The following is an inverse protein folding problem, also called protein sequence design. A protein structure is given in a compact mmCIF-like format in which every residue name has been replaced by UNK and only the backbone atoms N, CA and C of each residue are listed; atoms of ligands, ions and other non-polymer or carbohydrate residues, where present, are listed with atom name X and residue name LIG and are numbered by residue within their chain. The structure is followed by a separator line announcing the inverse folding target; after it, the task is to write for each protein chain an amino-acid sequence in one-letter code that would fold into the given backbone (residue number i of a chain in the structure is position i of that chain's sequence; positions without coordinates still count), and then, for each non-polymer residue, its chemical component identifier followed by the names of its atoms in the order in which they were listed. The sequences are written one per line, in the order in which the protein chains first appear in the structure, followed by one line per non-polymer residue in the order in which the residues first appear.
data_IF_978971729920
#
_entry.id   IF_978971729920
#
_cell.length_a   1.000
_cell.length_b   1.000
_cell.length_c   1.000
_cell.angle_alpha   90.00
_cell.angle_beta   90.00
_cell.angle_gamma   90.00
#
_symmetry.space_group_name_H-M   'P 1'
#
loop_
_entity.id
_entity.type
_entity.pdbx_description
1 polymer ?
#
# COMPACT_ATOMS: atom_id res chain seq x y z
N UNK A 1 10.71 60.43 47.37
CA UNK A 1 10.24 60.33 45.86
C UNK A 1 10.83 59.42 45.45
N UNK A 2 10.57 58.87 44.51
CA UNK A 2 10.98 58.29 43.17
C UNK A 2 12.20 57.18 42.74
N UNK A 3 11.21 56.00 42.10
CA UNK A 3 11.57 55.34 41.24
C UNK A 3 12.68 53.78 41.79
N UNK A 4 12.29 52.79 42.45
CA UNK A 4 12.62 51.67 42.29
C UNK A 4 11.91 50.53 42.68
N UNK A 5 11.07 50.27 41.77
CA UNK A 5 11.41 48.56 41.76
C UNK A 5 10.04 47.93 40.57
N UNK A 6 10.30 47.96 39.67
CA UNK A 6 9.86 47.66 38.15
C UNK A 6 11.11 46.82 37.07
N UNK A 7 12.00 46.43 37.62
CA UNK A 7 12.90 45.96 36.53
C UNK A 7 13.36 44.58 36.26
N UNK A 8 13.02 43.49 37.42
CA UNK A 8 13.54 42.62 36.99
C UNK A 8 12.73 40.94 36.79
N UNK A 9 11.32 41.10 36.42
CA UNK A 9 11.07 40.47 36.04
C UNK A 9 10.36 39.96 34.58
N UNK A 10 11.50 40.33 33.71
CA UNK A 10 11.58 39.94 31.95
C UNK A 10 12.65 39.57 31.38
N UNK A 11 13.48 39.02 32.56
CA UNK A 11 14.71 38.17 32.20
C UNK A 11 15.08 37.01 31.95
N UNK A 12 14.85 36.55 30.49
CA UNK A 12 14.87 35.07 30.07
C UNK A 12 14.20 34.02 30.37
N UNK A 13 13.34 33.85 29.19
CA UNK A 13 12.53 32.75 28.53
C UNK A 13 13.03 32.21 27.53
N UNK A 14 13.94 32.70 27.28
CA UNK A 14 15.10 31.81 25.63
C UNK A 14 15.50 30.61 25.61
N UNK A 15 15.22 29.76 26.80
CA UNK A 15 15.18 28.56 27.11
C UNK A 15 14.48 27.68 25.54
N UNK A 16 15.40 27.40 24.49
CA UNK A 16 15.24 27.11 23.01
C UNK A 16 14.09 26.35 23.41
N UNK A 17 13.50 25.47 22.87
CA UNK A 17 12.59 24.40 22.40
C UNK A 17 13.31 23.17 22.98
N UNK A 18 14.24 23.03 22.31
CA UNK A 18 15.25 22.17 23.08
C UNK A 18 15.63 21.59 24.48
N UNK A 19 15.81 22.82 25.03
CA UNK A 19 15.78 22.13 26.70
C UNK A 19 14.18 22.40 27.25
N UNK A 20 13.26 21.85 26.89
CA UNK A 20 11.78 21.87 27.59
C UNK A 20 11.77 20.36 27.08
N UNK A 21 12.31 20.01 26.22
CA UNK A 21 12.02 18.65 25.51
C UNK A 21 12.54 17.22 26.63
N UNK A 22 13.89 17.44 27.42
CA UNK A 22 14.56 16.75 28.21
C UNK A 22 13.78 16.17 29.22
N UNK A 23 13.10 17.43 29.75
CA UNK A 23 12.60 17.25 31.54
C UNK A 23 11.13 16.57 31.13
N UNK A 24 10.46 16.16 29.77
CA UNK A 24 9.43 16.08 29.78
C UNK A 24 9.20 14.31 28.92
N UNK A 25 10.46 13.43 29.23
CA UNK A 25 10.33 11.99 28.63
C UNK A 25 9.20 11.38 28.72
N UNK A 26 8.18 10.91 27.95
CA UNK A 26 7.11 9.96 28.15
C UNK A 26 8.15 8.36 28.89
N UNK A 27 7.45 7.69 29.55
CA UNK A 27 8.02 6.58 29.32
C UNK A 27 8.20 5.83 28.40
N UNK A 28 9.72 5.43 27.81
CA UNK A 28 10.28 5.08 26.58
C UNK A 28 9.35 4.20 25.98
N UNK A 29 8.68 2.86 25.98
CA UNK A 29 8.12 2.47 25.53
C UNK A 29 6.96 2.77 24.72
N UNK A 30 6.19 4.16 25.05
CA UNK A 30 5.20 5.21 24.55
C UNK A 30 6.04 5.79 23.75
N UNK A 31 7.41 5.85 23.79
CA UNK A 31 8.03 7.06 22.55
C UNK A 31 8.36 5.86 21.30
N UNK A 32 8.64 4.69 21.88
CA UNK A 32 9.14 3.89 20.48
C UNK A 32 7.16 3.31 19.89
N UNK A 33 6.41 2.89 20.49
CA UNK A 33 5.39 2.69 19.71
C UNK A 33 4.91 3.88 18.89
N UNK A 34 4.76 5.19 19.59
CA UNK A 34 4.66 6.64 18.84
C UNK A 34 5.24 6.18 17.32
N UNK A 35 6.96 5.80 17.60
CA UNK A 35 7.89 6.17 16.21
C UNK A 35 7.40 5.02 15.40
N UNK A 36 6.79 3.57 15.74
CA UNK A 36 6.88 2.83 14.55
C UNK A 36 5.21 3.33 13.83
N UNK A 37 4.40 3.56 14.96
CA UNK A 37 2.91 3.80 14.60
C UNK A 37 3.28 5.04 13.36
N UNK A 38 4.26 5.52 13.22
CA UNK A 38 4.23 6.70 12.28
C UNK A 38 4.91 6.26 11.34
N UNK A 39 5.83 5.57 11.20
CA UNK A 39 7.03 5.17 10.60
C UNK A 39 6.15 4.28 9.65
N UNK A 40 5.06 3.43 9.98
CA UNK A 40 4.22 2.13 9.44
C UNK A 40 3.39 3.20 8.54
N UNK A 41 2.77 4.25 9.45
CA UNK A 41 1.59 4.97 8.76
C UNK A 41 1.82 5.12 7.47
N UNK A 42 3.21 6.24 7.27
CA UNK A 42 3.91 6.95 6.49
C UNK A 42 4.27 5.80 5.24
N UNK A 43 4.91 4.49 5.01
CA UNK A 43 5.03 3.57 4.55
C UNK A 43 3.86 2.96 3.94
N UNK A 44 2.63 2.74 4.86
CA UNK A 44 1.77 2.49 3.81
C UNK A 44 1.01 3.88 3.16
N UNK A 45 0.61 4.58 3.43
CA UNK A 45 0.39 5.94 2.78
C UNK A 45 1.32 6.18 1.77
N UNK A 46 2.83 5.76 1.84
CA UNK A 46 3.18 5.80 0.68
C UNK A 46 3.00 4.40 -0.55
N UNK A 47 3.17 3.58 0.36
CA UNK A 47 2.52 2.68 -0.65
C UNK A 47 1.46 2.82 -1.71
N UNK A 48 0.11 3.31 -1.00
CA UNK A 48 -1.12 3.42 -1.50
C UNK A 48 -0.72 4.73 -2.48
N UNK A 49 0.38 5.84 -2.40
CA UNK A 49 0.50 6.72 -3.14
C UNK A 49 1.05 6.27 -4.02
N UNK A 50 1.96 5.06 -4.26
CA UNK A 50 2.80 4.69 -5.08
C UNK A 50 2.09 3.83 -6.60
N UNK A 51 0.65 3.06 -5.65
CA UNK A 51 -0.06 2.21 -6.75
C UNK A 51 -0.57 2.99 -8.10
N UNK A 52 -1.43 4.11 -7.23
CA UNK A 52 -1.53 4.74 -8.93
C UNK A 52 -0.85 5.36 -9.89
N UNK A 53 0.22 5.64 -9.44
CA UNK A 53 1.52 6.11 -10.03
C UNK A 53 2.15 4.42 -10.93
N UNK A 54 1.99 3.66 -10.17
CA UNK A 54 3.01 2.55 -10.93
C UNK A 54 1.88 1.41 -12.04
N UNK A 55 0.09 2.13 -11.63
CA UNK A 55 -0.69 1.68 -12.97
C UNK A 55 -0.86 2.52 -13.85
N UNK A 56 -0.96 4.05 -13.79
CA UNK A 56 -0.55 4.70 -15.07
C UNK A 56 0.30 4.78 -15.51
N UNK A 57 1.86 4.50 -15.27
CA UNK A 57 3.31 3.71 -15.95
C UNK A 57 2.61 2.73 -16.63
N UNK A 58 2.20 1.75 -16.23
CA UNK A 58 1.63 0.58 -17.21
C UNK A 58 0.79 0.71 -17.65
N UNK A 59 -0.35 1.14 -17.72
CA UNK A 59 -1.45 1.71 -18.77
C UNK A 59 -0.86 2.79 -19.92
N UNK A 60 0.10 3.64 -19.40
CA UNK A 60 0.65 4.37 -20.78
C UNK A 60 1.30 3.80 -21.73
N UNK A 61 2.10 2.79 -21.23
CA UNK A 61 3.08 1.94 -21.77
C UNK A 61 2.38 0.50 -22.74
N UNK A 62 1.49 0.46 -21.85
CA UNK A 62 0.29 -0.60 -22.55
C UNK A 62 -0.30 0.31 -23.57
N UNK A 63 -1.08 1.46 -23.63
CA UNK A 63 -1.82 2.34 -24.60
C UNK A 63 -0.52 2.49 -25.80
N UNK A 64 0.69 2.73 -25.56
CA UNK A 64 1.45 3.04 -26.54
C UNK A 64 2.02 1.65 -27.16
N UNK A 65 1.79 0.75 -26.76
CA UNK A 65 1.95 -0.76 -27.75
C UNK A 65 1.25 -1.37 -28.18
N UNK A 66 -0.12 -0.75 -27.67
CA UNK A 66 -1.60 -1.80 -28.41
C UNK A 66 -1.47 -1.40 -29.48
N UNK A 67 -1.94 -2.11 -30.78
CA UNK A 67 -1.82 -1.48 -32.08
C UNK A 67 -3.04 -1.05 -32.34
N UNK A 68 -3.43 -0.28 -32.62
CA UNK A 68 -4.16 0.44 -33.55
C UNK A 68 -4.55 -0.18 -34.92
N UNK A 69 -5.96 -1.00 -34.61
CA UNK A 69 -6.85 -1.62 -36.08
C UNK A 69 -6.94 -0.35 -37.10
N UNK A 70 -6.67 -1.35 -38.43
CA UNK A 70 -7.25 -0.70 -39.40
C UNK A 70 -8.84 -0.45 -39.50
N UNK A 71 -9.04 0.74 -39.89
CA UNK A 71 -10.21 0.69 -40.51
C UNK A 71 -10.38 -0.34 -41.78
N UNK A 72 -12.12 -0.42 -41.88
CA UNK A 72 -12.18 -0.87 -43.51
C UNK A 72 -11.89 -0.30 -44.61
N UNK A 73 -10.89 -0.34 -45.56
CA UNK A 73 -10.57 0.15 -46.67
C UNK A 73 -9.04 1.40 -46.50
N UNK A 74 -9.06 1.16 -45.24
CA UNK A 74 -7.64 2.10 -44.53
C UNK A 74 -6.79 1.21 -45.13
N UNK A 75 -4.95 1.28 -45.31
CA UNK A 75 -4.51 0.76 -46.11
C UNK A 75 -3.18 0.16 -44.53
N UNK A 76 -3.29 -1.24 -44.40
CA UNK A 76 -2.42 -1.33 -43.38
C UNK A 76 -1.42 -1.66 -43.46
N UNK A 77 -0.40 -1.19 -41.64
CA UNK A 77 1.01 -0.86 -41.96
C UNK A 77 1.20 -2.35 -41.48
N UNK A 78 1.17 -3.13 -41.32
CA UNK A 78 1.37 -4.55 -40.72
C UNK A 78 0.30 -5.24 -39.80
N UNK A 79 0.57 -6.86 -39.98
CA UNK A 79 -0.68 -7.55 -39.35
C UNK A 79 -0.24 -7.63 -38.09
N UNK A 80 -0.80 -8.13 -37.32
CA UNK A 80 -0.60 -8.16 -35.82
C UNK A 80 -1.43 -9.58 -35.16
N UNK A 81 -1.16 -9.98 -33.87
CA UNK A 81 -1.77 -11.22 -33.01
C UNK A 81 -0.61 -11.64 -32.02
N UNK A 82 -1.69 -11.54 -31.07
CA UNK A 82 -1.35 -11.74 -29.42
C UNK A 82 -1.44 -13.24 -29.78
N UNK A 83 -0.58 -14.33 -29.04
CA UNK A 83 -0.19 -15.65 -28.79
C UNK A 83 0.07 -15.87 -27.66
N UNK A 84 -0.83 -16.60 -26.52
CA UNK A 84 0.04 -17.05 -25.00
C UNK A 84 0.43 -18.21 -25.27
N UNK A 85 1.86 -18.25 -24.90
CA UNK A 85 2.83 -19.54 -24.69
C UNK A 85 2.80 -20.37 -23.61
N UNK A 86 2.74 -21.12 -23.00
CA UNK A 86 2.85 -22.00 -21.95
C UNK A 86 4.61 -22.79 -21.99
N UNK A 87 5.68 -22.23 -21.27
CA UNK A 87 6.79 -22.59 -20.86
C UNK A 87 6.39 -23.86 -20.24
N UNK A 88 7.32 -24.89 -20.50
CA UNK A 88 7.04 -26.42 -19.79
C UNK A 88 7.73 -26.60 -18.33
N UNK A 89 9.13 -25.51 -18.12
CA UNK A 89 10.03 -25.83 -17.15
C UNK A 89 9.61 -24.91 -16.52
N UNK A 90 8.98 -23.55 -16.38
CA UNK A 90 8.64 -22.41 -16.08
C UNK A 90 7.11 -22.08 -15.74
N UNK A 91 6.77 -21.50 -14.28
CA UNK A 91 5.38 -21.39 -14.13
C UNK A 91 5.19 -19.93 -14.97
N UNK A 92 5.91 -19.20 -15.94
CA UNK A 92 5.52 -18.00 -16.31
C UNK A 92 5.13 -18.63 -18.12
N UNK A 93 4.13 -17.35 -18.33
CA UNK A 93 3.20 -17.65 -19.10
C UNK A 93 4.05 -16.65 -20.03
N UNK A 94 4.55 -17.03 -21.58
CA UNK A 94 5.19 -15.87 -22.59
C UNK A 94 4.62 -15.13 -23.60
N UNK A 95 4.15 -14.30 -23.24
CA UNK A 95 3.10 -13.47 -24.35
C UNK A 95 4.01 -13.43 -25.30
N UNK A 96 3.26 -13.88 -27.15
CA UNK A 96 3.66 -13.81 -28.01
C UNK A 96 3.47 -13.08 -29.15
N UNK A 97 4.15 -11.61 -29.78
CA UNK A 97 3.49 -11.01 -30.54
C UNK A 97 3.66 -11.38 -31.71
N UNK A 98 3.04 -12.11 -32.83
CA UNK A 98 3.38 -12.20 -33.87
C UNK A 98 2.99 -11.11 -35.07
N UNK A 99 4.11 -10.24 -35.98
CA UNK A 99 4.20 -9.42 -36.62
C UNK A 99 4.40 -9.55 -38.01
N UNK A 100 3.71 -9.15 -38.86
CA UNK A 100 4.07 -8.81 -40.18
C UNK A 100 3.84 -7.43 -41.05
N UNK A 101 5.23 -7.00 -41.19
CA UNK A 101 5.31 -5.76 -41.91
C UNK A 101 4.56 -5.49 -43.13
N UNK A 102 3.95 -4.88 -43.79
CA UNK A 102 2.66 -4.95 -44.86
C UNK A 102 3.15 -3.93 -45.39
N UNK A 103 4.09 -2.52 -45.13
CA UNK A 103 5.09 -1.61 -46.13
C UNK A 103 6.25 -1.49 -44.86
N UNK A 104 7.53 -1.07 -45.76
CA UNK A 104 9.15 -1.05 -45.88
C UNK A 104 9.01 0.19 -44.64
N UNK A 105 7.88 1.21 -44.26
CA UNK A 105 8.14 2.31 -43.53
C UNK A 105 6.24 2.08 -42.41
N UNK A 106 6.39 0.65 -42.15
CA UNK A 106 5.85 -0.08 -40.93
C UNK A 106 6.02 0.96 -39.77
N UNK A 107 5.45 1.15 -38.61
CA UNK A 107 5.76 1.73 -37.45
C UNK A 107 6.47 0.79 -36.64
N UNK A 108 7.54 0.72 -35.93
CA UNK A 108 8.32 -0.02 -34.93
C UNK A 108 7.46 -0.05 -33.87
N UNK A 109 7.33 -1.23 -33.07
CA UNK A 109 7.09 -1.11 -31.92
C UNK A 109 7.77 -0.51 -30.58
N UNK A 110 7.10 -0.40 -29.84
CA UNK A 110 7.71 0.52 -28.71
C UNK A 110 8.65 -0.40 -28.12
N UNK A 111 10.05 0.69 -27.91
CA UNK A 111 11.57 -0.17 -27.39
C UNK A 111 11.97 -1.47 -28.23
N UNK A 112 11.47 -1.11 -29.76
CA UNK A 112 12.50 -1.59 -30.85
C UNK A 112 12.82 -0.58 -31.58
N UNK A 113 14.25 -1.38 -32.18
CA UNK A 113 14.99 -0.34 -32.42
C UNK A 113 14.71 -0.74 -34.55
N UNK A 114 14.63 -1.93 -34.65
CA UNK A 114 14.22 -2.36 -36.15
C UNK A 114 13.85 -3.43 -36.54
N UNK A 115 12.98 -3.16 -37.08
CA UNK A 115 11.84 -4.80 -37.81
C UNK A 115 12.83 -5.52 -37.76
N UNK A 116 12.68 -6.49 -37.05
CA UNK A 116 13.11 -8.28 -37.28
C UNK A 116 13.05 -8.58 -38.92
N UNK A 117 13.81 -9.23 -39.13
CA UNK A 117 13.62 -10.14 -40.52
C UNK A 117 13.03 -11.09 -40.13
N UNK A 118 12.09 -11.76 -41.54
CA UNK A 118 11.37 -13.47 -41.31
C UNK A 118 12.48 -14.38 -40.49
N UNK A 119 11.39 -15.01 -39.90
CA UNK A 119 12.50 -16.09 -39.07
C UNK A 119 13.30 -15.08 -37.35
N UNK A 120 13.17 -13.89 -37.52
CA UNK A 120 14.02 -13.51 -36.39
C UNK A 120 12.84 -13.04 -35.68
N UNK A 121 13.38 -12.78 -34.08
CA UNK A 121 12.67 -12.52 -33.18
C UNK A 121 13.30 -11.55 -32.35
N UNK A 122 12.45 -10.12 -31.57
CA UNK A 122 13.29 -9.62 -30.73
C UNK A 122 12.47 -9.96 -29.03
N UNK A 123 13.17 -10.42 -28.09
CA UNK A 123 12.96 -10.99 -26.72
C UNK A 123 12.85 -9.80 -25.61
N UNK A 124 11.98 -9.89 -24.58
CA UNK A 124 12.11 -9.30 -23.39
C UNK A 124 13.11 -9.32 -22.66
N UNK A 125 14.17 -8.60 -21.81
CA UNK A 125 15.07 -9.48 -20.43
C UNK A 125 14.21 -10.47 -20.15
N UNK A 126 13.22 -10.09 -19.53
CA UNK A 126 13.12 -11.18 -18.61
C UNK A 126 12.92 -12.92 -19.34
N UNK A 127 12.21 -12.82 -20.56
CA UNK A 127 12.56 -14.09 -21.36
C UNK A 127 13.78 -13.90 -21.86
N UNK A 128 14.39 -13.45 -22.40
CA UNK A 128 16.10 -13.86 -22.45
C UNK A 128 16.95 -14.84 -21.04
N UNK A 129 16.60 -14.19 -20.25
CA UNK A 129 16.96 -14.94 -19.09
C UNK A 129 16.12 -15.84 -18.02
N UNK A 130 15.43 -16.38 -18.93
CA UNK A 130 14.72 -18.17 -18.75
C UNK A 130 15.61 -19.18 -19.25
N UNK A 131 16.64 -18.68 -20.16
CA UNK A 131 17.48 -19.89 -20.81
C UNK A 131 18.89 -19.61 -21.12
N UNK A 132 18.81 -21.37 -20.87
CA UNK A 132 19.50 -21.88 -22.69
C UNK A 132 18.36 -23.04 -22.61
N UNK A 133 17.74 -23.69 -21.73
CA UNK A 133 16.97 -25.29 -21.75
C UNK A 133 15.26 -25.00 -22.57
N UNK A 134 15.03 -24.18 -23.06
CA UNK A 134 13.63 -24.22 -23.42
C UNK A 134 13.99 -24.08 -25.65
N UNK A 135 15.35 -24.11 -25.34
CA UNK A 135 15.40 -23.87 -27.37
C UNK A 135 14.67 -22.85 -27.61
N UNK A 136 14.60 -21.25 -26.92
CA UNK A 136 14.04 -20.21 -27.42
C UNK A 136 14.52 -19.51 -29.23
N UNK A 137 15.61 -19.79 -29.22
CA UNK A 137 16.27 -19.50 -31.11
C UNK A 137 15.86 -20.74 -31.85
N UNK A 138 14.96 -21.85 -31.14
CA UNK A 138 14.79 -22.50 -32.19
C UNK A 138 12.58 -22.66 -32.10
N UNK A 139 12.75 -22.18 -30.82
CA UNK A 139 10.89 -22.16 -30.72
C UNK A 139 10.03 -20.82 -31.81
N UNK A 140 11.34 -19.51 -31.20
CA UNK A 140 10.62 -18.18 -32.03
C UNK A 140 11.49 -17.60 -32.71
N UNK A 141 12.44 -18.31 -33.00
CA UNK A 141 13.09 -18.37 -34.02
C UNK A 141 14.51 -17.42 -34.09
N UNK A 142 15.72 -16.79 -34.81
CA UNK A 142 16.82 -16.51 -34.27
C UNK A 142 16.78 -15.16 -33.31
N UNK A 143 17.22 -15.00 -32.41
CA UNK A 143 17.35 -13.72 -31.68
C UNK A 143 18.09 -12.83 -31.84
N UNK A 144 17.29 -11.79 -32.48
CA UNK A 144 18.72 -10.76 -33.06
C UNK A 144 18.15 -9.46 -32.25
N UNK A 145 17.65 -8.92 -30.99
CA UNK A 145 17.47 -7.96 -30.21
C UNK A 145 16.75 -8.10 -28.66
N UNK A 146 16.94 -7.20 -28.01
CA UNK A 146 16.16 -7.21 -26.40
C UNK A 146 15.29 -6.34 -26.59
N UNK A 147 13.45 -6.07 -26.24
CA UNK A 147 12.96 -5.01 -25.96
C UNK A 147 13.06 -3.72 -25.29
N UNK A 148 13.34 -2.89 -25.62
CA UNK A 148 13.75 -1.33 -24.58
C UNK A 148 11.72 -1.85 -23.89
N UNK A 149 12.76 -0.90 -22.44
CA UNK A 149 11.53 -0.82 -21.74
C UNK A 149 10.31 0.08 -22.06
N UNK A 150 10.56 0.44 -22.72
CA UNK A 150 9.28 1.47 -23.64
C UNK A 150 8.12 0.40 -23.76
N UNK A 151 8.75 -0.62 -24.70
CA UNK A 151 8.01 -1.64 -25.42
C UNK A 151 6.91 -2.70 -23.85
N UNK A 152 7.83 -2.58 -22.91
CA UNK A 152 7.36 -3.38 -21.42
C UNK A 152 5.94 -2.45 -20.63
N UNK A 153 5.09 -3.87 -20.66
CA UNK A 153 4.36 -3.25 -19.21
C UNK A 153 5.14 -2.84 -17.84
N UNK A 154 5.66 -4.10 -17.33
CA UNK A 154 6.20 -4.34 -16.42
C UNK A 154 8.18 -4.83 -16.76
N UNK A 155 8.75 -4.61 -15.77
CA UNK A 155 10.14 -4.91 -16.22
C UNK A 155 10.22 -6.91 -15.84
N UNK A 156 9.33 -7.46 -15.61
CA UNK A 156 9.39 -8.65 -15.48
C UNK A 156 8.42 -9.54 -16.43
N UNK A 157 8.06 -8.06 -17.47
CA UNK A 157 7.01 -9.26 -18.84
C UNK A 157 7.87 -10.16 -19.84
N UNK A 158 7.62 -11.33 -19.70
CA UNK A 158 7.74 -12.22 -20.98
C UNK A 158 7.03 -11.85 -21.98
N UNK A 159 7.86 -11.17 -22.91
CA UNK A 159 7.25 -10.42 -24.05
C UNK A 159 8.02 -10.90 -25.44
N UNK A 160 7.74 -11.47 -26.59
CA UNK A 160 8.25 -11.46 -27.65
C UNK A 160 7.96 -11.07 -28.98
N UNK A 161 8.35 -10.02 -29.44
CA UNK A 161 8.09 -9.67 -31.06
C UNK A 161 8.65 -10.75 -31.57
N UNK A 162 7.65 -11.72 -32.89
CA UNK A 162 7.86 -12.73 -33.73
C UNK A 162 7.48 -12.63 -35.55
N UNK A 163 8.25 -12.19 -35.79
CA UNK A 163 8.01 -12.51 -37.90
C UNK A 163 8.42 -13.81 -37.81
N UNK A 164 7.14 -14.71 -37.95
CA UNK A 164 7.61 -15.87 -38.74
C UNK A 164 8.15 -15.84 -39.98
N UNK A 165 9.25 -16.62 -40.39
CA UNK A 165 9.88 -17.76 -41.91
C UNK A 165 8.73 -17.22 -42.81
N UNK A 166 7.66 -17.57 -42.59
CA UNK A 166 6.89 -17.96 -43.69
C UNK A 166 5.49 -17.62 -43.47
N UNK A 167 4.78 -16.77 -43.53
CA UNK A 167 3.29 -16.06 -42.92
C UNK A 167 2.54 -17.72 -43.61
N UNK A 168 2.11 -18.11 -42.14
CA UNK A 168 1.67 -19.92 -42.67
C UNK A 168 -0.20 -19.18 -43.44
N UNK A 169 -0.72 -20.15 -44.23
CA UNK A 169 -1.72 -19.93 -45.19
C UNK A 169 -2.77 -19.70 -43.93
N UNK A 170 -2.82 -20.32 -42.74
CA UNK A 170 -3.86 -20.59 -41.89
C UNK A 170 -3.92 -19.06 -41.24
N UNK A 171 -2.85 -17.96 -41.18
CA UNK A 171 -3.08 -16.87 -40.25
C UNK A 171 -3.24 -15.65 -41.25
N UNK A 172 -3.92 -16.13 -42.50
CA UNK A 172 -3.56 -15.08 -43.47
C UNK A 172 -4.31 -13.66 -43.68
N UNK A 173 -5.89 -14.17 -43.20
CA UNK A 173 -6.67 -13.37 -43.21
C UNK A 173 -7.70 -13.48 -42.22
N UNK A 174 -8.12 -14.61 -41.10
CA UNK A 174 -8.72 -14.79 -40.56
C UNK A 174 -8.49 -14.20 -38.91
N UNK A 175 -7.32 -14.45 -38.93
CA UNK A 175 -6.63 -14.55 -37.27
C UNK A 175 -5.66 -13.30 -37.28
N UNK A 176 -4.94 -12.77 -38.09
CA UNK A 176 -4.35 -11.68 -37.32
C UNK A 176 -4.94 -10.36 -37.71
N UNK A 177 -5.13 -9.13 -37.05
CA UNK A 177 -5.58 -7.79 -36.91
C UNK A 177 -4.78 -7.17 -37.93
N UNK A 178 -5.17 -6.41 -38.80
CA UNK A 178 -4.79 -5.41 -39.57
C UNK A 178 -4.57 -4.18 -39.05
N UNK A 179 -3.52 -3.75 -38.69
CA UNK A 179 -3.28 -2.24 -38.05
C UNK A 179 -2.42 -1.42 -38.57
N UNK A 180 -2.71 0.30 -38.25
CA UNK A 180 -1.89 0.82 -39.32
C UNK A 180 -0.64 1.88 -37.79
N UNK A 181 -0.65 1.60 -37.07
CA UNK A 181 0.47 2.16 -36.10
C UNK A 181 0.18 1.22 -34.61
N UNK A 182 0.51 2.09 -33.55
CA UNK A 182 0.33 1.83 -32.12
C UNK A 182 -0.07 2.71 -31.29
N UNK A 183 -1.00 3.15 -30.05
CA UNK A 183 -1.64 3.75 -29.25
C UNK A 183 -2.57 4.03 -29.08
N UNK A 184 -3.41 2.42 -29.80
CA UNK A 184 -4.80 2.47 -29.08
C UNK A 184 -5.37 2.16 -27.87
N UNK A 185 -6.07 2.69 -27.55
CA UNK A 185 -6.64 2.66 -26.08
C UNK A 185 -7.77 1.40 -26.16
N UNK A 186 -7.81 0.96 -24.47
CA UNK A 186 -8.78 -0.44 -23.81
C UNK A 186 -8.64 -1.66 -24.45
N UNK A 187 -7.55 -1.61 -25.31
CA UNK A 187 -7.32 -3.29 -25.89
C UNK A 187 -5.96 -3.39 -25.20
N UNK A 188 -6.00 -3.71 -23.87
CA UNK A 188 -4.81 -4.56 -23.43
C UNK A 188 -4.07 -5.68 -23.81
N UNK A 189 -2.57 -5.53 -24.04
CA UNK A 189 -1.73 -6.68 -24.36
C UNK A 189 -0.76 -7.28 -23.14
N UNK A 190 -0.77 -8.56 -23.01
CA UNK A 190 0.18 -9.05 -22.14
C UNK A 190 -0.22 -8.95 -20.98
N UNK A 191 0.76 -8.70 -20.20
CA UNK A 191 0.12 -9.34 -18.48
C UNK A 191 -0.68 -7.73 -18.50
N UNK A 192 -0.75 -7.40 -18.50
CA UNK A 192 -1.71 -5.97 -18.44
C UNK A 192 -3.37 -6.32 -18.42
N UNK A 193 -3.64 -7.41 -19.09
CA UNK A 193 -5.08 -8.53 -19.07
C UNK A 193 -4.98 -8.86 -17.88
N UNK A 194 -3.80 -9.51 -17.29
CA UNK A 194 -3.54 -10.64 -16.04
C UNK A 194 -4.04 -9.45 -14.46
N UNK A 195 -3.77 -8.27 -14.61
CA UNK A 195 -3.40 -7.18 -13.61
C UNK A 195 -4.88 -7.18 -13.04
N UNK A 196 -4.39 -7.07 -12.00
CA UNK A 196 -5.52 -7.10 -10.77
C UNK A 196 -6.24 -5.06 -11.52
N UNK A 197 -7.11 -5.36 -11.55
CA UNK A 197 -8.14 -3.81 -11.39
C UNK A 197 -7.25 -3.10 -10.17
N UNK A 198 -6.84 -1.45 -10.79
CA UNK A 198 -6.43 -0.50 -9.67
C UNK A 198 -7.40 -0.48 -8.12
N UNK A 199 -8.50 -0.54 -8.84
CA UNK A 199 -9.51 -0.08 -7.41
C UNK A 199 -9.69 -1.24 -6.67
N UNK A 200 -9.40 -2.52 -7.32
CA UNK A 200 -9.28 -3.74 -6.60
C UNK A 200 -8.49 -3.81 -5.53
N UNK A 201 -6.72 -3.77 -6.34
CA UNK A 201 -5.83 -3.72 -5.78
C UNK A 201 -5.68 -2.93 -4.99
N UNK A 202 -5.95 -1.15 -4.49
CA UNK A 202 -6.26 -0.19 -3.67
C UNK A 202 -7.04 -0.61 -2.90
N UNK A 203 -8.27 -1.16 -2.81
CA UNK A 203 -9.32 -1.38 -1.43
C UNK A 203 -8.07 -2.58 -1.12
N UNK A 204 -8.16 -3.62 -1.37
CA UNK A 204 -7.20 -4.37 -0.76
C UNK A 204 -6.25 -3.96 -0.09
N UNK A 205 -4.87 -3.44 -0.61
CA UNK A 205 -4.28 -2.48 -0.14
C UNK A 205 -4.17 -1.85 1.01
N UNK A 206 -5.34 -1.06 1.26
CA UNK A 206 -6.13 0.04 2.07
C UNK A 206 -6.24 -0.81 3.51
N UNK A 207 -7.30 -2.01 2.90
CA UNK A 207 -7.91 -2.34 4.12
C UNK A 207 -6.73 -3.12 5.05
N UNK A 208 -5.98 -4.06 4.52
CA UNK A 208 -4.65 -4.93 5.09
C UNK A 208 -3.71 -4.52 5.59
N UNK A 209 -2.93 -3.15 5.03
CA UNK A 209 -2.09 -2.75 5.29
C UNK A 209 -2.46 -1.02 6.11
N UNK A 210 -3.27 -0.31 5.16
CA UNK A 210 -3.80 0.88 6.04
C UNK A 210 -4.37 0.99 7.33
N UNK A 211 -5.47 -0.63 7.26
CA UNK A 211 -6.35 -0.67 8.77
C UNK A 211 -5.03 -1.30 9.74
N UNK A 212 -4.34 -1.70 9.03
CA UNK A 212 -3.01 -2.34 10.28
C UNK A 212 -2.17 -1.20 10.75
N UNK A 213 -2.01 -0.24 10.13
CA UNK A 213 -1.25 0.81 10.39
C UNK A 213 -2.17 1.80 11.05
N UNK A 214 -3.31 2.12 10.78
CA UNK A 214 -4.16 2.65 11.34
C UNK A 214 -5.00 2.19 13.31
N UNK A 215 -5.38 0.75 13.05
CA UNK A 215 -4.93 0.21 14.45
C UNK A 215 -3.70 0.75 15.37
N UNK A 216 -2.77 0.42 15.09
CA UNK A 216 -1.26 0.94 15.59
C UNK A 216 -1.12 2.02 16.09
N UNK A 217 -1.38 2.69 14.98
CA UNK A 217 -1.42 4.47 15.30
C UNK A 217 -2.86 4.45 16.83
N UNK A 218 -3.73 4.17 16.42
CA UNK A 218 -4.58 3.85 17.60
C UNK A 218 -4.17 3.63 18.87
N UNK A 219 -3.57 2.34 19.17
CA UNK A 219 -2.87 2.08 19.99
C UNK A 219 -1.76 3.04 20.87
N UNK A 220 -1.00 3.01 19.52
CA UNK A 220 0.54 4.07 20.15
C UNK A 220 0.03 4.94 20.89
N UNK A 221 -1.09 5.85 20.49
CA UNK A 221 -1.48 6.97 21.03
C UNK A 221 -2.52 6.46 22.68
N UNK A 222 -3.61 4.76 22.25
CA UNK A 222 -3.41 4.75 23.80
C UNK A 222 -2.80 4.44 24.84
N UNK A 223 -1.64 3.77 24.49
CA UNK A 223 -0.40 3.48 25.65
C UNK A 223 0.18 4.13 26.59
N UNK A 224 0.24 5.86 26.34
CA UNK A 224 0.19 7.00 26.93
C UNK A 224 -1.03 8.14 27.07
N UNK A 225 -1.86 7.35 27.03
CA UNK A 225 -2.95 8.62 27.01
C UNK A 225 -3.05 8.83 28.95
N UNK A 226 -3.31 8.17 29.85
CA UNK A 226 -3.37 8.12 31.46
C UNK A 226 -2.47 8.89 31.69
N UNK A 227 -0.83 8.92 31.22
CA UNK A 227 0.40 9.44 31.53
C UNK A 227 0.30 11.18 30.85
N UNK A 228 -0.12 11.96 29.84
CA UNK A 228 -0.57 12.50 29.06
C UNK A 228 -1.55 13.15 29.25
N UNK A 229 -2.60 12.91 30.49
CA UNK A 229 -3.99 13.33 30.58
C UNK A 229 -3.38 14.06 32.04
N UNK A 230 -2.44 13.04 32.82
CA UNK A 230 -2.23 13.72 34.13
C UNK A 230 -1.50 14.58 33.82
N UNK A 231 -0.41 14.72 33.35
CA UNK A 231 0.36 15.88 32.92
C UNK A 231 -0.57 17.10 32.63
N UNK A 232 -1.17 16.93 31.63
CA UNK A 232 -2.11 17.92 31.15
C UNK A 232 -2.66 18.29 32.09
N UNK A 233 -3.65 17.74 33.01
CA UNK A 233 -4.23 18.27 34.06
C UNK A 233 -3.30 18.95 34.99
N UNK A 234 -2.22 18.76 35.30
CA UNK A 234 -1.23 19.90 36.20
C UNK A 234 -1.22 20.61 35.82
N UNK A 235 -1.02 20.68 34.51
CA UNK A 235 -0.33 22.21 33.71
C UNK A 235 -1.86 22.97 33.73
N UNK A 236 -2.75 22.41 33.40
CA UNK A 236 -4.29 23.12 33.20
C UNK A 236 -4.36 23.47 35.07
N UNK A 237 -4.32 22.86 35.98
CA UNK A 237 -4.45 23.81 37.55
C UNK A 237 -3.40 24.51 37.75
N UNK A 238 -2.51 24.39 37.06
CA UNK A 238 -1.14 25.37 37.69
C UNK A 238 -1.44 26.76 36.18
N UNK A 239 -3.06 27.18 35.51
CA UNK A 239 -3.28 27.90 34.91
C UNK A 239 -2.63 28.16 33.48
N UNK A 240 -1.68 26.85 33.03
CA UNK A 240 -1.24 27.24 31.09
C UNK A 240 -2.58 27.69 30.80
N UNK A 241 -2.31 28.44 29.65
CA UNK A 241 -3.46 28.40 28.48
C UNK A 241 -2.84 27.42 27.57
N UNK A 242 -4.36 27.30 26.56
CA UNK A 242 -4.34 25.89 25.83
C UNK A 242 -3.00 26.03 24.63
N UNK A 243 -2.56 27.02 24.60
CA UNK A 243 -1.57 27.04 23.54
C UNK A 243 -0.52 26.62 23.83
N UNK A 244 -0.20 27.09 25.11
CA UNK A 244 1.13 26.69 26.23
C UNK A 244 1.19 25.06 26.17
N UNK A 245 0.23 24.73 26.85
CA UNK A 245 -0.05 23.44 26.24
C UNK A 245 -0.04 22.10 25.19
N UNK A 246 -0.63 22.99 24.37
CA UNK A 246 -0.11 22.39 22.60
C UNK A 246 1.39 22.20 22.28
N UNK A 247 1.88 23.97 22.28
CA UNK A 247 3.80 24.03 22.07
C UNK A 247 4.21 22.24 23.10
N UNK A 248 3.83 21.95 24.34
CA UNK A 248 4.45 21.44 25.26
C UNK A 248 4.30 19.80 24.54
N UNK A 249 3.24 19.60 24.39
CA UNK A 249 2.95 18.13 23.40
C UNK A 249 3.24 17.89 22.15
N UNK A 250 3.81 18.81 21.46
CA UNK A 250 4.27 18.90 20.43
C UNK A 250 5.93 18.83 20.63
N UNK A 251 6.09 19.85 21.17
CA UNK A 251 7.87 19.36 21.82
C UNK A 251 8.03 18.07 22.46
N UNK A 252 7.19 17.27 22.93
CA UNK A 252 7.62 15.81 23.50
C UNK A 252 7.31 14.85 22.41
N UNK A 253 7.03 15.10 20.96
CA UNK A 253 6.52 13.78 20.07
C UNK A 253 7.41 14.67 18.30
N UNK A 254 8.01 16.11 18.57
CA UNK A 254 8.76 16.00 17.54
C UNK A 254 10.08 15.37 17.13
N UNK A 255 10.80 15.01 18.24
CA UNK A 255 11.58 13.70 18.01
C UNK A 255 11.36 12.27 17.52
N UNK A 256 10.77 11.76 18.27
CA UNK A 256 10.17 10.09 17.21
C UNK A 256 9.32 10.88 16.04
N UNK A 257 8.62 11.69 15.82
CA UNK A 257 8.01 12.70 14.72
C UNK A 257 8.84 12.51 13.65
N UNK A 258 9.82 13.02 13.93
CA UNK A 258 10.99 13.70 12.50
C UNK A 258 11.69 12.14 12.53
N UNK A 259 12.09 11.35 13.24
CA UNK A 259 13.32 10.46 13.11
C UNK A 259 12.09 9.06 11.71
N UNK A 260 10.91 9.12 12.74
CA UNK A 260 10.09 8.47 11.71
C UNK A 260 9.19 8.99 10.50
N UNK A 261 9.32 10.03 10.34
CA UNK A 261 8.75 10.93 9.05
C UNK A 261 10.37 10.82 8.27
N UNK A 262 11.70 10.69 8.64
CA UNK A 262 13.13 10.48 7.78
C UNK A 262 13.21 9.59 7.17
N UNK A 263 12.59 8.23 7.60
CA UNK A 263 12.96 6.97 7.00
C UNK A 263 11.87 6.99 6.05
N UNK A 264 10.79 6.94 6.27
CA UNK A 264 9.85 6.63 4.88
C UNK A 264 10.13 7.82 3.75
N UNK A 265 10.67 8.82 3.76
CA UNK A 265 11.11 9.71 3.38
C UNK A 265 12.39 9.00 2.64
N UNK A 266 13.21 8.92 3.40
CA UNK A 266 14.93 8.16 2.57
C UNK A 266 14.41 6.78 1.72
N UNK A 267 13.49 6.39 2.35
CA UNK A 267 13.24 4.82 1.31
C UNK A 267 12.47 5.40 0.07
N UNK A 268 11.36 6.47 0.25
CA UNK A 268 10.86 7.02 -1.31
C UNK A 268 12.23 7.75 -2.07
N UNK A 269 13.21 8.46 -1.90
CA UNK A 269 14.37 9.11 -2.33
C UNK A 269 14.98 7.84 -2.95
N UNK A 270 15.22 6.55 -2.22
CA UNK A 270 15.61 5.56 -2.68
C UNK A 270 14.84 4.56 -3.60
N UNK A 271 14.02 4.44 -3.81
CA UNK A 271 13.28 4.11 -4.49
C UNK A 271 12.84 4.72 -5.94
N UNK A 272 12.89 6.22 -5.52
CA UNK A 272 12.86 6.89 -6.82
C UNK A 272 14.14 7.15 -7.83
N UNK A 273 15.28 6.94 -6.90
CA UNK A 273 16.52 6.47 -7.73
C UNK A 273 17.00 5.16 -8.26
N UNK A 274 16.50 4.20 -7.45
CA UNK A 274 16.89 2.88 -8.13
C UNK A 274 15.67 1.99 -8.69
N UNK A 275 14.38 2.85 -8.42
CA UNK A 275 12.83 1.25 -8.75
C UNK A 275 12.94 1.03 -7.00
N UNK A 276 11.50 0.17 -7.49
CA UNK A 276 11.09 -0.70 -6.03
C UNK A 276 10.90 -2.10 -6.35
N UNK A 277 12.35 -2.75 -6.31
CA UNK A 277 11.80 -4.12 -6.91
C UNK A 277 11.69 -5.16 -5.21
N UNK A 278 10.45 -5.52 -5.04
CA UNK A 278 9.93 -6.59 -3.91
C UNK A 278 10.41 -7.96 -4.17
N UNK A 279 11.31 -8.36 -2.76
CA UNK A 279 11.75 -9.99 -3.12
C UNK A 279 10.67 -11.17 -3.45
N UNK A 280 10.51 -11.64 -4.28
CA UNK A 280 9.59 -12.33 -4.73
C UNK A 280 8.35 -12.25 -5.23
N UNK A 281 8.53 -10.87 -5.83
CA UNK A 281 6.77 -10.54 -6.61
C UNK A 281 8.16 -10.28 -8.20
N UNK A 282 7.91 -10.96 -9.25
CA UNK A 282 8.30 -10.52 -10.14
C UNK A 282 8.59 -8.78 -10.74
N UNK A 283 7.33 -8.44 -10.30
CA UNK A 283 6.51 -7.31 -10.70
C UNK A 283 7.61 -5.94 -9.83
N UNK A 284 8.80 -5.34 -10.47
CA UNK A 284 9.02 -3.99 -10.19
C UNK A 284 8.41 -2.81 -10.28
N UNK A 285 8.50 -2.17 -9.72
CA UNK A 285 8.17 -0.37 -9.75
C UNK A 285 9.27 0.25 -10.54
N UNK A 286 9.22 1.13 -11.44
CA UNK A 286 10.15 1.75 -11.91
C UNK A 286 9.95 3.11 -11.46
N UNK A 287 11.62 3.36 -11.34
CA UNK A 287 12.07 4.49 -10.65
C UNK A 287 11.31 6.03 -11.46
N UNK A 288 11.03 6.07 -12.83
CA UNK A 288 10.29 6.93 -13.26
C UNK A 288 8.77 7.22 -12.89
N UNK A 289 8.46 6.23 -13.26
CA UNK A 289 7.28 6.08 -12.42
C UNK A 289 6.70 6.57 -10.76
N UNK A 290 7.57 6.05 -10.05
CA UNK A 290 8.13 6.60 -8.99
C UNK A 290 7.75 8.17 -8.77
N UNK A 291 9.07 8.47 -9.80
CA UNK A 291 9.74 10.43 -9.83
C UNK A 291 8.51 11.20 -10.57
N UNK A 292 7.94 10.80 -11.24
CA UNK A 292 6.49 11.02 -11.92
C UNK A 292 5.58 11.15 -10.81
N UNK A 293 5.22 10.16 -10.20
CA UNK A 293 4.51 9.99 -8.82
C UNK A 293 4.66 11.08 -7.55
N UNK A 294 6.02 11.65 -7.52
CA UNK A 294 5.98 12.18 -6.14
C UNK A 294 5.55 13.36 -5.20
N UNK A 295 4.37 13.93 -6.26
CA UNK A 295 3.87 15.27 -5.51
C UNK A 295 2.47 14.06 -4.80
N UNK A 296 2.22 12.86 -5.34
CA UNK A 296 0.41 12.42 -4.96
C UNK A 296 1.25 11.38 -3.64
N UNK A 297 2.37 10.95 -4.01
CA UNK A 297 3.06 10.11 -2.70
C UNK A 297 3.19 11.33 -1.37
N UNK A 298 3.91 11.95 -1.89
CA UNK A 298 3.75 13.21 -0.46
C UNK A 298 3.03 13.72 -0.11
N UNK A 299 2.00 13.44 -1.03
CA UNK A 299 0.38 14.32 -0.50
C UNK A 299 -0.45 12.99 0.26
N UNK A 300 0.10 12.02 -0.25
CA UNK A 300 -0.67 10.76 0.63
C UNK A 300 -0.36 11.03 2.28
N UNK A 301 1.43 10.72 2.23
CA UNK A 301 2.29 10.55 3.14
C UNK A 301 1.75 11.78 4.10
N UNK A 302 1.96 12.88 3.55
CA UNK A 302 1.21 14.50 4.66
C UNK A 302 0.34 14.48 4.82
N UNK A 303 -1.04 14.01 4.20
CA UNK A 303 -2.13 13.72 4.74
C UNK A 303 -2.71 12.92 5.99
N UNK A 304 -1.65 11.31 5.49
CA UNK A 304 -1.61 10.78 6.89
C UNK A 304 -0.92 11.41 8.35
N UNK A 305 -0.27 11.46 7.86
CA UNK A 305 0.43 12.03 9.07
C UNK A 305 -0.30 13.50 9.66
N UNK A 306 -0.74 14.09 9.17
CA UNK A 306 -1.50 15.11 9.48
C UNK A 306 -2.76 14.70 10.47
N UNK A 307 -3.60 13.86 9.84
CA UNK A 307 -4.51 13.32 10.36
C UNK A 307 -4.25 12.47 11.47
N UNK A 308 -3.24 11.96 11.79
CA UNK A 308 -2.64 11.33 12.75
C UNK A 308 -2.19 12.00 13.93
N UNK A 309 -1.89 13.28 13.59
CA UNK A 309 -1.21 14.28 14.76
C UNK A 309 -2.28 15.19 15.29
N UNK A 310 -3.79 14.99 14.56
CA UNK A 310 -4.65 15.91 14.60
C UNK A 310 -5.32 14.89 15.63
N UNK A 311 -5.24 13.59 15.60
CA UNK A 311 -6.01 12.81 16.15
C UNK A 311 -4.95 12.50 17.49
N UNK A 312 -3.93 12.38 17.98
CA UNK A 312 -2.76 12.46 18.62
C UNK A 312 -3.40 13.65 19.55
N UNK A 313 -3.19 14.55 18.63
CA UNK A 313 -3.34 15.94 19.48
C UNK A 313 -4.65 15.90 20.51
N UNK A 314 -5.78 15.80 19.37
CA UNK A 314 -7.24 16.08 20.00
C UNK A 314 -7.38 14.81 21.43
N UNK A 315 -6.85 13.82 21.45
CA UNK A 315 -6.91 12.64 22.13
C UNK A 315 -6.35 12.86 23.45
N UNK A 316 -5.25 13.70 23.60
CA UNK A 316 -4.08 14.27 24.08
C UNK A 316 -4.86 15.68 25.22
N UNK A 317 -5.25 16.82 24.76
CA UNK A 317 -6.39 17.76 24.84
C UNK A 317 -7.58 17.65 25.34
N UNK A 318 -8.15 16.26 25.19
CA UNK A 318 -9.69 16.16 26.29
C UNK A 318 -9.34 16.60 27.28
N UNK A 319 -9.52 17.52 28.34
CA UNK A 319 -9.91 17.24 29.43
C UNK A 319 -10.63 16.44 30.18
N UNK A 320 -11.42 15.55 30.70
CA UNK A 320 -12.06 14.88 31.24
C UNK A 320 -12.80 15.97 32.00
N UNK A 321 -14.35 15.80 31.39
CA UNK A 321 -15.49 16.37 31.77
C UNK A 321 -15.87 16.07 33.33
N UNK A 322 -15.11 15.13 33.79
CA UNK A 322 -15.24 14.59 35.67
C UNK A 322 -14.60 15.38 36.27
N UNK A 323 -13.98 16.98 36.41
CA UNK A 323 -13.25 17.62 37.32
C UNK A 323 -13.39 17.29 38.94
N UNK A 324 -15.02 16.71 38.96
CA UNK A 324 -15.76 16.80 39.95
C UNK A 324 -15.27 15.66 41.00
N UNK A 325 -15.03 14.32 40.15
CA UNK A 325 -15.02 13.11 40.59
C UNK A 325 -13.52 13.01 41.70
N UNK A 326 -13.53 13.33 42.93
CA UNK A 326 -12.45 13.28 43.76
C UNK A 326 -11.60 11.74 43.94
N UNK A 327 -11.96 10.75 43.26
CA UNK A 327 -11.51 9.55 43.05
C UNK A 327 -10.92 8.92 41.87
N UNK A 328 -10.05 8.72 41.20
CA UNK A 328 -9.73 8.26 39.83
C UNK A 328 -10.31 6.87 40.15
N UNK A 329 -11.15 6.40 39.50
CA UNK A 329 -12.21 5.50 39.27
C UNK A 329 -11.50 5.05 37.95
N UNK A 330 -10.91 4.00 38.06
CA UNK A 330 -10.42 3.04 36.80
C UNK A 330 -11.69 2.60 36.45
N UNK A 331 -11.95 3.58 35.10
CA UNK A 331 -13.35 2.58 34.61
C UNK A 331 -12.75 1.35 34.16
N UNK A 332 -13.87 0.09 34.74
CA UNK A 332 -13.41 -1.30 34.14
C UNK A 332 -13.64 -1.35 32.43
N UNK A 333 -13.12 -1.40 31.87
CA UNK A 333 -13.18 -1.55 30.64
C UNK A 333 -14.11 -2.59 30.26
N UNK A 334 -15.58 -2.07 30.29
CA UNK A 334 -16.71 -2.76 30.11
C UNK A 334 -16.67 -3.56 28.52
N UNK A 335 -16.47 -4.75 28.35
CA UNK A 335 -16.36 -5.59 27.47
C UNK A 335 -17.98 -5.55 26.58
N UNK A 336 -18.44 -4.99 25.56
CA UNK A 336 -19.50 -5.45 25.01
C UNK A 336 -20.35 -6.69 24.76
N UNK A 337 -20.89 -7.16 24.82
CA UNK A 337 -21.55 -8.82 24.51
C UNK A 337 -22.20 -8.57 23.31
N UNK A 338 -22.54 -7.31 23.20
CA UNK A 338 -22.95 -7.20 21.79
C UNK A 338 -21.63 -6.93 20.26
N UNK A 339 -21.05 -6.29 20.97
CA UNK A 339 -20.09 -6.48 20.04
C UNK A 339 -19.37 -8.01 20.09
N UNK A 340 -18.70 -8.63 21.24
CA UNK A 340 -18.31 -10.06 21.20
C UNK A 340 -19.24 -10.80 19.97
N UNK A 341 -20.42 -10.72 20.24
CA UNK A 341 -21.53 -11.73 19.51
C UNK A 341 -21.31 -11.04 18.05
N UNK A 342 -21.09 -10.09 17.46
CA UNK A 342 -20.98 -9.53 16.39
C UNK A 342 -20.16 -9.88 15.83
N UNK A 343 -18.61 -10.18 16.09
CA UNK A 343 -17.31 -10.84 16.06
C UNK A 343 -17.60 -12.05 16.18
N UNK A 344 -18.24 -12.96 16.66
CA UNK A 344 -18.10 -14.20 16.66
C UNK A 344 -19.10 -14.70 15.32
N UNK A 345 -20.41 -14.00 15.22
CA UNK A 345 -21.59 -13.77 13.86
C UNK A 345 -20.55 -13.34 12.87
N UNK A 346 -19.90 -12.45 12.73
CA UNK A 346 -18.63 -11.83 11.51
C UNK A 346 -17.70 -12.80 10.86
N UNK A 347 -17.29 -13.35 11.78
CA UNK A 347 -16.09 -14.23 11.28
C UNK A 347 -16.08 -15.32 10.51
N UNK A 348 -17.22 -16.39 10.62
CA UNK A 348 -17.45 -17.35 9.73
C UNK A 348 -18.12 -17.12 8.40
N UNK A 349 -19.10 -15.37 8.54
CA UNK A 349 -19.77 -14.62 7.50
C UNK A 349 -18.43 -14.49 6.84
N UNK A 350 -17.50 -13.92 6.99
CA UNK A 350 -16.31 -13.04 5.90
C UNK A 350 -15.81 -14.91 5.89
N UNK A 351 -15.61 -15.90 6.29
CA UNK A 351 -15.38 -17.08 5.25
C UNK A 351 -15.46 -17.76 4.03
N UNK A 352 -17.26 -17.39 4.67
CA UNK A 352 -18.12 -17.56 3.82
C UNK A 352 -18.19 -17.16 2.22
N UNK A 353 -18.25 -15.89 2.82
CA UNK A 353 -18.50 -14.77 1.56
C UNK A 353 -16.76 -14.67 0.93
N UNK A 354 -15.42 -14.85 1.63
CA UNK A 354 -13.93 -15.04 0.62
C UNK A 354 -14.49 -16.52 -0.34
N UNK A 355 -14.93 -17.40 0.41
CA UNK A 355 -15.33 -18.84 -0.29
C UNK A 355 -16.16 -18.39 -1.44
N UNK A 356 -17.01 -17.51 -1.52
CA UNK A 356 -18.05 -17.30 -2.71
C UNK A 356 -17.44 -16.37 -3.54
N UNK A 357 -16.53 -15.17 -2.88
CA UNK A 357 -15.78 -14.39 -4.30
C UNK A 357 -14.90 -15.67 -4.70
N UNK A 358 -14.09 -16.44 -4.11
CA UNK A 358 -12.90 -17.08 -5.38
C UNK A 358 -14.09 -17.74 -6.18
N UNK A 359 -15.50 -18.35 -5.62
CA UNK A 359 -15.83 -19.16 -7.00
C UNK A 359 -16.79 -18.04 -7.79
N UNK A 360 -17.18 -17.28 -7.79
CA UNK A 360 -17.89 -15.91 -8.80
C UNK A 360 -17.25 -15.11 -9.19
N UNK A 361 -15.73 -14.36 -9.07
CA UNK A 361 -15.35 -13.76 -8.99
C UNK A 361 -15.77 -12.21 -9.24
N UNK A 362 -17.09 -12.13 -8.11
CA UNK A 362 -17.47 -11.11 -7.80
C UNK A 362 -17.01 -9.76 -7.34
N UNK A 363 -16.92 -8.88 -8.30
CA UNK A 363 -16.33 -7.60 -7.16
C UNK A 363 -17.24 -7.07 -6.19
N UNK A 364 -18.94 -7.18 -6.03
CA UNK A 364 -19.56 -6.58 -5.24
C UNK A 364 -19.13 -8.02 -3.92
N UNK A 365 -19.02 -8.88 -4.40
CA UNK A 365 -19.03 -9.76 -2.97
C UNK A 365 -17.52 -9.88 -1.94
N UNK A 366 -16.67 -9.32 -3.04
CA UNK A 366 -15.09 -8.92 -2.36
C UNK A 366 -15.57 -7.83 -1.41
N UNK A 367 -15.80 -6.73 -1.92
CA UNK A 367 -16.66 -5.25 -0.93
C UNK A 367 -17.27 -5.72 0.15
N UNK A 368 -18.26 -6.64 -0.09
CA UNK A 368 -18.82 -7.49 1.20
C UNK A 368 -17.94 -7.97 2.69
N UNK A 369 -16.25 -9.24 1.59
CA UNK A 369 -15.93 -9.33 2.25
C UNK A 369 -15.37 -8.51 3.51
N UNK A 370 -14.82 -7.20 2.66
CA UNK A 370 -13.56 -6.53 3.17
C UNK A 370 -14.43 -5.76 4.45
N UNK A 371 -16.25 -5.48 4.10
CA UNK A 371 -16.78 -5.37 5.54
C UNK A 371 -16.77 -5.83 6.58
N UNK A 372 -16.57 -7.45 6.13
CA UNK A 372 -17.01 -7.94 7.12
C UNK A 372 -15.88 -8.22 7.78
N UNK A 373 -14.72 -8.42 7.44
CA UNK A 373 -13.30 -8.30 7.64
C UNK A 373 -13.04 -7.09 8.66
N UNK A 374 -13.18 -5.81 8.18
CA UNK A 374 -13.50 -4.55 9.24
C UNK A 374 -14.24 -5.31 10.67
N UNK A 375 -15.50 -5.61 10.38
CA UNK A 375 -16.04 -5.44 11.51
C UNK A 375 -15.54 -7.11 12.55
N UNK A 376 -14.84 -8.11 11.54
CA UNK A 376 -14.08 -9.07 12.79
C UNK A 376 -13.04 -8.15 13.69
N UNK A 377 -11.75 -7.49 12.88
CA UNK A 377 -11.01 -7.05 13.36
C UNK A 377 -11.22 -5.72 14.65
N UNK A 378 -12.54 -4.94 14.35
CA UNK A 378 -12.57 -4.28 15.26
C UNK A 378 -13.14 -4.68 16.55
N UNK A 379 -14.05 -6.51 16.39
CA UNK A 379 -14.91 -6.54 17.62
C UNK A 379 -14.08 -7.47 17.75
N UNK A 380 -12.82 -8.06 17.74
CA UNK A 380 -11.82 -9.24 17.80
C UNK A 380 -11.26 -9.09 19.32
N UNK A 381 -11.13 -7.55 20.25
CA UNK A 381 -10.70 -7.71 21.29
C UNK A 381 -11.49 -7.38 22.21
N UNK A 382 -12.74 -7.21 21.71
CA UNK A 382 -14.00 -7.31 22.84
C UNK A 382 -14.51 -8.82 22.96
N UNK A 383 -14.69 -9.98 21.85
CA UNK A 383 -14.35 -11.51 21.96
C UNK A 383 -13.71 -11.88 22.21
N UNK A 384 -12.43 -11.70 22.24
CA UNK A 384 -11.13 -12.01 23.14
C UNK A 384 -11.12 -11.90 24.59
N UNK A 385 -11.95 -10.39 24.91
CA UNK A 385 -12.06 -10.15 26.52
C UNK A 385 -13.14 -10.81 26.90
N UNK A 386 -13.99 -10.73 26.30
CA UNK A 386 -15.60 -11.32 27.16
C UNK A 386 -15.63 -13.30 26.75
N UNK A 387 -14.30 -13.76 26.47
CA UNK A 387 -14.18 -14.82 26.57
C UNK A 387 -13.27 -15.00 27.72
N UNK A 388 -12.06 -14.13 27.98
CA UNK A 388 -11.18 -14.18 28.89
C UNK A 388 -11.86 -13.94 30.35
N UNK A 389 -13.13 -12.91 30.40
CA UNK A 389 -14.10 -12.83 31.64
C UNK A 389 -14.71 -13.87 31.94
N UNK A 390 -15.27 -15.12 30.82
CA UNK A 390 -15.91 -16.09 30.92
C UNK A 390 -15.30 -16.74 32.13
N UNK A 391 -14.05 -17.32 31.36
CA UNK A 391 -13.25 -19.06 31.76
C UNK A 391 -13.07 -18.11 32.98
N UNK A 392 -12.46 -16.82 33.41
CA UNK A 392 -11.81 -16.21 34.72
C UNK A 392 -12.98 -16.78 35.55
N UNK A 393 -14.46 -15.97 35.27
CA UNK A 393 -15.40 -16.38 36.30
C UNK A 393 -16.27 -18.34 36.22
N UNK A 394 -15.60 -18.69 35.37
CA UNK A 394 -15.46 -20.27 35.13
C UNK A 394 -14.44 -20.78 36.33
N UNK A 395 -13.52 -20.87 36.30
CA UNK A 395 -12.57 -21.04 37.18
C UNK A 395 -12.53 -20.50 38.46
N UNK A 396 -13.04 -19.12 39.19
CA UNK A 396 -13.29 -18.68 39.86
C UNK A 396 -14.48 -19.65 41.15
N UNK A 397 -15.34 -20.06 40.34
CA UNK A 397 -16.31 -20.93 40.47
C UNK A 397 -16.10 -22.18 41.31
N UNK A 398 -15.36 -22.97 40.33
CA UNK A 398 -14.35 -24.00 40.62
C UNK A 398 -13.73 -24.26 41.64
N UNK A 399 -13.40 -23.13 41.75
CA UNK A 399 -11.89 -22.77 42.95
C UNK A 399 -13.22 -22.67 44.25
N UNK A 400 -13.86 -21.94 44.77
CA UNK A 400 -14.84 -21.70 46.01
C UNK A 400 -15.38 -23.11 46.58
N UNK A 401 -15.92 -24.17 45.01
CA UNK A 401 -16.83 -24.98 45.20
C UNK A 401 -15.25 -26.32 46.29
N UNK A 402 -14.43 -26.18 45.82
CA UNK A 402 -13.66 -26.63 45.92
C UNK A 402 -13.09 -27.10 47.42
N UNK A 403 -13.07 -25.68 47.73
CA UNK A 403 -12.55 -25.00 49.28
C UNK A 403 -13.42 -25.52 50.40
N UNK A 404 -15.21 -25.11 49.86
CA UNK A 404 -16.17 -25.68 50.60
C UNK A 404 -16.03 -26.81 50.76
N UNK A 405 -15.47 -27.69 49.91
CA UNK A 405 -15.65 -29.34 50.48
C UNK A 405 -14.77 -30.10 51.20
N UNK A 406 -13.42 -29.19 51.42
CA UNK A 406 -12.46 -29.27 53.24
C UNK A 406 -12.51 -28.95 54.18
N UNK A 407 -13.63 -27.76 54.22
CA UNK A 407 -14.66 -27.40 55.39
C UNK A 407 -15.70 -28.46 55.98
#
# INVERSE_FOLDING_TARGET
MGVLTMGVLMRRSSSGVSGLGYLARPPRFASVSLFLAVLILGLASAGLGTMPTAYSGIEGRDTARTPVVAAEGEEAAFLYREVHDSMVDTPLDATLIYLWPLAENAPLPPGVTQWPDPGEAVLSPALQEMEPGEGLDSRYGQVVGTIGREGLATENEALAYVVPRTMPEEIRESFMTASTGYGAVGMGTGEVIETVPFPLAAAAYALTVGVAAAILGIIAVAQGREGRQRQNMLRFTLGYSWRERLRWMAAQVWWPLLGAIALPMAAMAFAGTYGLRLPGMGNGVWSEDIRAGLPVILGAMLCSWLVFLIYYLRSSLVVPKNLAANRPRAREREFSPRRALACFLAAPAAVGVLVAVQRTSSQLLFFVYLVALLVVVFTLFDLVGYLMLRVSAAVRKRGSVGVARRR
#
